data_IF_778351008921
#
_entry.id   IF_778351008921
#
_cell.length_a   1.000
_cell.length_b   1.000
_cell.length_c   1.000
_cell.angle_alpha   90.00
_cell.angle_beta   90.00
_cell.angle_gamma   90.00
#
_symmetry.space_group_name_H-M   'P 1'
#
loop_
_entity.id
_entity.type
_entity.pdbx_description
1 polymer ?
#
# COMPACT_ATOMS: atom_id res chain seq x y z
N UNK A 1 -40.73 -131.90 117.40
CA UNK A 1 -40.66 -131.38 115.72
C UNK A 1 -41.77 -131.21 115.01
N UNK A 2 -42.64 -130.47 115.41
CA UNK A 2 -44.17 -129.86 114.66
C UNK A 2 -43.62 -128.83 114.28
N UNK A 3 -43.02 -127.84 115.13
CA UNK A 3 -43.34 -126.64 115.74
C UNK A 3 -42.40 -125.91 114.44
N UNK A 4 -41.35 -126.38 114.03
CA UNK A 4 -40.42 -126.20 112.89
C UNK A 4 -40.79 -126.28 111.42
N UNK A 5 -41.44 -126.73 111.50
CA UNK A 5 -42.36 -127.06 109.79
C UNK A 5 -43.52 -125.72 109.81
N UNK A 6 -44.23 -125.72 110.87
CA UNK A 6 -45.33 -124.28 110.48
C UNK A 6 -44.49 -123.49 110.36
N UNK A 7 -42.89 -122.81 111.26
CA UNK A 7 -42.70 -121.68 111.41
C UNK A 7 -42.03 -121.71 109.64
N UNK A 8 -41.21 -122.54 108.76
CA UNK A 8 -41.06 -123.04 107.89
C UNK A 8 -42.22 -122.34 106.57
N UNK A 9 -43.52 -122.72 106.42
CA UNK A 9 -44.99 -122.87 106.05
C UNK A 9 -45.30 -121.20 106.16
N UNK A 10 -45.50 -120.53 106.77
CA UNK A 10 -45.57 -119.12 107.54
C UNK A 10 -44.33 -118.52 106.20
N UNK A 11 -42.70 -118.79 106.36
CA UNK A 11 -41.80 -117.91 105.95
C UNK A 11 -41.85 -118.60 104.20
N UNK A 12 -42.40 -119.39 103.93
CA UNK A 12 -42.58 -120.16 102.35
C UNK A 12 -43.81 -119.04 101.79
N UNK A 13 -45.08 -118.94 102.46
CA UNK A 13 -46.18 -118.25 102.47
C UNK A 13 -45.73 -116.34 102.35
N UNK A 14 -44.74 -116.52 103.36
CA UNK A 14 -44.11 -114.73 103.23
C UNK A 14 -43.36 -114.46 101.90
N UNK A 15 -42.28 -115.54 101.19
CA UNK A 15 -42.20 -115.84 100.01
C UNK A 15 -42.84 -115.44 98.92
N UNK A 16 -44.06 -116.49 98.83
CA UNK A 16 -44.61 -116.46 98.03
C UNK A 16 -45.70 -115.27 97.76
N UNK A 17 -45.59 -114.43 98.78
CA UNK A 17 -46.28 -113.24 98.71
C UNK A 17 -45.54 -111.90 98.28
N UNK A 18 -44.10 -112.20 98.62
CA UNK A 18 -43.03 -111.63 98.06
C UNK A 18 -43.10 -111.71 96.77
N UNK A 19 -42.77 -112.74 96.16
CA UNK A 19 -42.45 -113.18 94.76
C UNK A 19 -43.96 -112.76 93.59
N UNK A 20 -45.24 -112.88 94.13
CA UNK A 20 -46.45 -112.23 93.63
C UNK A 20 -46.30 -110.53 93.87
N UNK A 21 -45.62 -110.24 95.10
CA UNK A 21 -45.02 -108.84 94.53
C UNK A 21 -44.42 -108.30 93.92
N UNK A 22 -43.28 -109.05 93.94
CA UNK A 22 -41.99 -108.82 92.68
C UNK A 22 -42.75 -109.01 91.46
N UNK A 23 -43.24 -110.08 91.37
CA UNK A 23 -43.90 -110.05 89.78
C UNK A 23 -45.24 -109.26 89.24
N UNK A 24 -45.94 -108.33 90.41
CA UNK A 24 -46.48 -107.36 90.36
C UNK A 24 -45.81 -106.43 89.81
N UNK A 25 -44.86 -106.15 90.30
CA UNK A 25 -43.43 -104.75 89.89
C UNK A 25 -43.15 -105.39 88.52
N UNK A 26 -42.51 -106.29 88.73
CA UNK A 26 -41.93 -106.41 87.51
C UNK A 26 -42.99 -106.33 86.09
N UNK A 27 -44.35 -106.39 86.28
CA UNK A 27 -45.21 -106.21 84.95
C UNK A 27 -45.55 -105.02 84.99
N UNK A 28 -45.65 -104.09 86.00
CA UNK A 28 -45.75 -102.50 86.10
C UNK A 28 -44.82 -102.07 85.50
N UNK A 29 -43.31 -102.41 85.97
CA UNK A 29 -41.84 -101.52 84.98
C UNK A 29 -41.77 -101.98 83.96
N UNK A 30 -42.31 -103.50 83.19
CA UNK A 30 -42.45 -103.56 81.88
C UNK A 30 -43.31 -103.17 81.20
N UNK A 31 -44.61 -102.50 81.48
CA UNK A 31 -45.37 -101.74 81.12
C UNK A 31 -45.00 -100.67 81.23
N UNK A 32 -44.38 -99.89 82.40
CA UNK A 32 -43.67 -98.52 82.29
C UNK A 32 -42.37 -98.50 81.27
N UNK A 33 -41.42 -99.43 81.08
CA UNK A 33 -40.89 -99.55 80.55
C UNK A 33 -41.17 -99.35 79.06
N UNK A 34 -42.37 -100.49 78.44
CA UNK A 34 -42.93 -99.93 76.89
C UNK A 34 -43.49 -98.68 77.02
N UNK A 35 -44.07 -97.97 77.80
CA UNK A 35 -44.90 -96.31 77.82
C UNK A 35 -43.23 -95.22 77.36
N UNK A 36 -42.20 -96.16 78.45
CA UNK A 36 -40.89 -94.75 78.46
C UNK A 36 -40.50 -94.96 76.78
N UNK A 37 -40.42 -96.23 76.57
CA UNK A 37 -39.98 -96.79 74.72
C UNK A 37 -40.53 -96.01 73.81
N UNK A 38 -42.27 -95.84 74.26
CA UNK A 38 -43.23 -94.97 73.08
C UNK A 38 -42.75 -93.76 73.25
N UNK A 39 -42.65 -92.75 74.83
CA UNK A 39 -41.71 -91.66 74.43
C UNK A 39 -40.81 -91.36 73.89
N UNK A 40 -39.75 -92.28 73.98
CA UNK A 40 -38.47 -92.20 73.24
C UNK A 40 -38.60 -91.95 71.93
N UNK A 41 -39.66 -93.06 71.14
CA UNK A 41 -39.62 -93.11 69.32
C UNK A 41 -40.11 -91.85 69.11
N UNK A 42 -41.47 -91.45 69.91
CA UNK A 42 -42.11 -89.67 69.73
C UNK A 42 -40.97 -88.81 69.73
N UNK A 43 -40.08 -88.99 71.00
CA UNK A 43 -39.35 -87.78 70.74
C UNK A 43 -38.18 -87.78 69.80
N UNK A 44 -37.56 -89.06 69.53
CA UNK A 44 -36.76 -88.91 68.48
C UNK A 44 -37.72 -89.05 67.26
N UNK A 45 -38.79 -89.12 66.75
CA UNK A 45 -39.19 -88.76 65.76
C UNK A 45 -39.80 -87.17 65.72
N UNK A 46 -39.89 -86.36 66.64
CA UNK A 46 -40.31 -85.05 66.78
C UNK A 46 -38.74 -84.61 66.35
N UNK A 47 -38.11 -84.59 67.07
CA UNK A 47 -36.29 -84.64 66.99
C UNK A 47 -35.83 -84.22 65.37
N UNK A 48 -36.20 -85.57 64.72
CA UNK A 48 -35.96 -85.75 63.22
C UNK A 48 -36.48 -84.89 62.16
N UNK A 49 -37.98 -84.86 62.96
CA UNK A 49 -39.05 -83.88 62.14
C UNK A 49 -38.97 -81.99 62.69
N UNK A 50 -37.94 -82.08 63.42
CA UNK A 50 -37.52 -80.42 63.48
C UNK A 50 -36.33 -80.31 62.85
N UNK A 51 -35.66 -81.16 63.11
CA UNK A 51 -34.26 -81.16 61.88
C UNK A 51 -34.34 -80.83 60.86
N UNK A 52 -35.27 -81.79 60.20
CA UNK A 52 -35.78 -81.73 58.77
C UNK A 52 -36.33 -80.50 58.29
N UNK A 53 -37.46 -80.30 59.21
CA UNK A 53 -37.39 -78.30 58.99
C UNK A 53 -37.03 -77.46 59.04
N UNK A 54 -35.84 -77.63 60.34
CA UNK A 54 -34.93 -76.53 60.23
C UNK A 54 -33.87 -76.54 58.82
N UNK A 55 -33.54 -77.81 58.08
CA UNK A 55 -33.01 -77.95 57.08
C UNK A 55 -33.63 -77.71 55.80
N UNK A 56 -35.23 -77.35 55.82
CA UNK A 56 -35.89 -76.84 54.69
C UNK A 56 -35.60 -75.54 55.10
N UNK A 57 -35.87 -75.09 56.36
CA UNK A 57 -35.85 -73.58 56.68
C UNK A 57 -34.87 -73.12 56.00
N UNK A 58 -33.42 -73.69 56.79
CA UNK A 58 -31.95 -73.26 56.35
C UNK A 58 -31.76 -72.89 54.34
N UNK A 59 -32.53 -74.00 53.92
CA UNK A 59 -31.78 -74.00 52.24
C UNK A 59 -33.23 -72.63 51.74
N UNK A 60 -34.32 -72.33 52.70
CA UNK A 60 -35.19 -71.75 52.07
C UNK A 60 -34.43 -70.42 51.91
N UNK A 61 -33.69 -70.06 53.35
CA UNK A 61 -33.26 -68.86 53.54
C UNK A 61 -32.13 -68.35 52.63
N UNK A 62 -30.76 -69.43 52.40
CA UNK A 62 -30.15 -69.84 51.17
C UNK A 62 -30.42 -69.20 50.24
N UNK A 63 -31.62 -69.42 49.81
CA UNK A 63 -32.26 -69.27 48.18
C UNK A 63 -32.76 -67.95 48.23
N UNK A 64 -33.14 -67.82 49.41
CA UNK A 64 -34.28 -66.28 49.17
C UNK A 64 -32.47 -64.85 49.14
N UNK A 65 -31.09 -65.51 49.94
CA UNK A 65 -30.32 -64.57 50.08
C UNK A 65 -29.18 -64.81 48.72
N UNK A 66 -29.25 -65.60 48.22
CA UNK A 66 -28.90 -65.76 46.43
C UNK A 66 -30.05 -65.67 45.09
N UNK A 67 -31.18 -65.33 45.95
CA UNK A 67 -32.16 -64.32 44.96
C UNK A 67 -31.75 -63.01 45.50
N UNK A 68 -31.33 -62.10 46.67
CA UNK A 68 -31.79 -60.57 47.29
C UNK A 68 -29.89 -60.56 46.39
N UNK A 69 -28.95 -61.38 46.49
CA UNK A 69 -27.78 -61.13 45.80
C UNK A 69 -27.84 -60.90 44.64
N UNK A 70 -28.47 -61.73 43.83
CA UNK A 70 -28.83 -61.62 42.09
C UNK A 70 -29.59 -59.99 41.62
N UNK A 71 -30.64 -59.88 42.76
CA UNK A 71 -31.47 -58.77 42.53
C UNK A 71 -30.80 -57.44 42.70
N UNK A 72 -29.67 -57.63 43.79
CA UNK A 72 -28.79 -56.45 44.09
C UNK A 72 -27.72 -55.93 43.39
N UNK A 73 -27.41 -57.00 42.28
CA UNK A 73 -26.33 -57.06 41.26
C UNK A 73 -26.90 -56.70 39.81
N UNK A 74 -28.55 -56.93 39.97
CA UNK A 74 -29.02 -56.30 38.89
C UNK A 74 -29.41 -55.10 38.66
N UNK A 75 -29.87 -54.94 40.05
CA UNK A 75 -29.89 -53.09 40.44
C UNK A 75 -28.39 -52.45 40.09
N UNK A 76 -27.46 -52.92 40.31
CA UNK A 76 -26.20 -52.12 40.21
C UNK A 76 -25.91 -51.74 38.71
N UNK A 77 -26.48 -53.07 37.77
CA UNK A 77 -25.84 -52.96 36.86
C UNK A 77 -27.08 -51.84 36.12
N UNK A 78 -28.46 -51.50 36.66
CA UNK A 78 -29.52 -50.52 35.77
C UNK A 78 -29.16 -49.55 35.89
N UNK A 79 -28.46 -49.60 37.27
CA UNK A 79 -27.79 -48.05 38.00
C UNK A 79 -26.90 -47.63 36.95
N UNK A 80 -25.49 -48.44 36.80
CA UNK A 80 -24.61 -47.95 35.48
C UNK A 80 -25.39 -47.71 34.02
N UNK A 81 -26.06 -48.83 33.98
CA UNK A 81 -26.96 -48.51 32.39
C UNK A 81 -27.67 -46.87 32.39
N UNK A 82 -28.19 -46.69 33.69
CA UNK A 82 -29.04 -45.56 33.73
C UNK A 82 -27.94 -44.20 33.79
N UNK A 83 -27.05 -44.36 34.92
CA UNK A 83 -26.36 -42.82 34.23
C UNK A 83 -24.89 -43.11 32.99
N UNK A 84 -24.84 -44.23 32.45
CA UNK A 84 -24.48 -43.85 30.85
C UNK A 84 -25.03 -43.15 30.12
N UNK A 85 -26.37 -43.90 30.20
CA UNK A 85 -27.47 -43.33 29.62
C UNK A 85 -27.67 -41.96 29.78
N UNK A 86 -27.55 -41.14 30.58
CA UNK A 86 -27.46 -39.87 31.44
C UNK A 86 -26.15 -39.13 30.50
N UNK A 87 -25.54 -39.61 30.94
CA UNK A 87 -23.84 -38.95 30.67
C UNK A 87 -24.17 -39.13 28.89
N UNK A 88 -24.09 -39.93 27.90
CA UNK A 88 -24.51 -40.32 26.53
C UNK A 88 -25.90 -38.58 26.44
N UNK A 89 -26.86 -38.71 27.18
CA UNK A 89 -27.72 -38.14 26.42
C UNK A 89 -27.30 -36.59 26.80
N UNK A 90 -26.52 -36.36 28.03
CA UNK A 90 -25.74 -34.68 28.01
C UNK A 90 -24.97 -34.40 27.08
N UNK A 91 -23.91 -35.49 26.80
CA UNK A 91 -22.86 -35.05 25.50
C UNK A 91 -23.78 -34.96 24.18
N UNK A 92 -24.85 -35.65 23.60
CA UNK A 92 -25.59 -35.71 22.85
C UNK A 92 -25.98 -33.82 22.71
N UNK A 93 -26.63 -33.54 23.92
CA UNK A 93 -26.90 -32.00 24.07
C UNK A 93 -25.97 -30.79 23.61
N UNK A 94 -24.96 -31.38 24.25
CA UNK A 94 -23.60 -30.68 24.12
C UNK A 94 -22.99 -30.69 22.74
N UNK A 95 -22.89 -31.76 22.31
CA UNK A 95 -22.80 -31.75 20.57
C UNK A 95 -23.84 -30.93 19.74
N UNK A 96 -25.04 -30.93 20.24
CA UNK A 96 -26.52 -30.07 19.55
C UNK A 96 -26.07 -28.56 19.61
N UNK A 97 -25.64 -27.75 20.93
CA UNK A 97 -25.18 -26.96 21.36
C UNK A 97 -23.97 -26.49 20.35
N UNK A 98 -23.17 -27.46 20.31
CA UNK A 98 -21.50 -27.17 19.68
C UNK A 98 -22.42 -26.66 18.17
N UNK A 99 -22.86 -27.92 17.52
CA UNK A 99 -23.33 -27.53 16.43
C UNK A 99 -23.86 -26.35 15.72
N UNK A 100 -25.42 -26.19 16.94
CA UNK A 100 -25.50 -25.05 16.50
C UNK A 100 -25.08 -23.30 16.42
N UNK A 101 -24.15 -23.41 16.98
CA UNK A 101 -23.06 -22.72 17.32
C UNK A 101 -22.13 -22.57 16.18
N UNK A 102 -21.42 -23.60 15.77
CA UNK A 102 -20.43 -23.30 14.75
C UNK A 102 -21.83 -22.75 13.17
N UNK A 103 -22.88 -23.49 12.63
CA UNK A 103 -24.04 -22.99 11.88
C UNK A 103 -24.28 -21.49 12.25
N UNK A 104 -24.31 -21.09 13.44
CA UNK A 104 -24.31 -19.71 13.93
C UNK A 104 -23.24 -18.82 13.44
N UNK A 105 -21.95 -19.12 13.86
CA UNK A 105 -20.65 -18.68 13.28
C UNK A 105 -20.58 -18.67 11.85
N UNK A 106 -21.01 -19.67 11.22
CA UNK A 106 -20.88 -19.81 9.60
C UNK A 106 -21.67 -18.90 8.81
N UNK A 107 -22.82 -18.84 9.41
CA UNK A 107 -24.29 -17.60 8.97
C UNK A 107 -23.47 -15.93 9.17
N UNK A 108 -22.91 -15.93 10.21
CA UNK A 108 -22.13 -14.66 10.62
C UNK A 108 -21.15 -14.19 9.46
N UNK A 109 -19.99 -15.49 9.17
CA UNK A 109 -19.17 -15.21 8.31
C UNK A 109 -19.91 -15.24 7.02
N UNK A 110 -20.74 -15.69 6.48
CA UNK A 110 -21.18 -15.60 5.01
C UNK A 110 -21.69 -14.27 5.38
N UNK A 111 -22.56 -13.75 5.93
CA UNK A 111 -23.02 -12.18 5.73
C UNK A 111 -21.85 -11.62 5.74
N UNK A 112 -21.06 -11.00 6.47
CA UNK A 112 -19.49 -10.79 6.24
C UNK A 112 -19.22 -10.90 5.11
N UNK A 113 -19.13 -12.05 4.25
CA UNK A 113 -18.31 -12.33 3.35
C UNK A 113 -18.88 -11.58 1.88
N UNK A 114 -20.66 -11.61 2.09
CA UNK A 114 -21.77 -11.34 1.24
C UNK A 114 -21.31 -9.35 1.35
N UNK A 115 -21.33 -9.20 2.28
CA UNK A 115 -20.98 -7.28 2.26
C UNK A 115 -19.49 -7.15 2.15
N UNK A 116 -18.81 -7.86 2.13
CA UNK A 116 -17.51 -7.64 1.34
C UNK A 116 -17.18 -7.86 -0.16
N UNK A 117 -18.12 -8.81 -0.23
CA UNK A 117 -18.55 -8.53 -2.16
C UNK A 117 -19.76 -7.83 -3.06
N UNK A 118 -20.18 -7.03 -2.02
CA UNK A 118 -21.03 -6.06 -2.41
C UNK A 118 -20.62 -4.80 -2.37
N UNK A 119 -19.31 -4.80 -1.44
CA UNK A 119 -18.47 -3.59 -1.40
C UNK A 119 -16.98 -3.27 -2.43
N UNK A 120 -16.52 -4.48 -2.76
CA UNK A 120 -16.19 -4.96 -3.80
C UNK A 120 -16.83 -4.44 -5.18
N UNK A 121 -17.92 -4.70 -5.26
CA UNK A 121 -18.47 -4.65 -6.67
C UNK A 121 -18.58 -3.16 -6.74
N UNK A 122 -19.18 -2.22 -5.70
CA UNK A 122 -19.48 -1.12 -5.70
C UNK A 122 -17.76 -0.25 -5.87
N UNK A 123 -17.11 -0.32 -5.24
CA UNK A 123 -15.51 0.22 -5.65
C UNK A 123 -15.05 -0.14 -7.27
N UNK A 124 -15.28 -1.67 -7.95
CA UNK A 124 -15.26 -2.01 -8.78
C UNK A 124 -16.21 -1.00 -9.95
N UNK A 125 -17.24 -0.66 -9.94
CA UNK A 125 -17.82 0.53 -10.21
C UNK A 125 -17.55 1.89 -10.87
N UNK A 126 -17.39 2.10 -9.72
CA UNK A 126 -16.33 3.90 -9.33
C UNK A 126 -14.69 3.49 -9.88
N UNK A 127 -14.39 2.53 -9.86
CA UNK A 127 -12.83 2.46 -10.54
C UNK A 127 -13.84 2.55 -12.07
N UNK A 128 -14.62 1.84 -12.46
CA UNK A 128 -15.03 2.05 -14.15
C UNK A 128 -15.57 3.32 -14.27
N UNK A 129 -16.11 4.53 -13.79
CA UNK A 129 -16.38 5.66 -13.59
C UNK A 129 -15.41 6.46 -13.73
N UNK A 130 -14.46 6.32 -12.58
CA UNK A 130 -12.94 7.58 -12.80
C UNK A 130 -12.08 7.16 -14.11
N UNK A 131 -11.97 5.74 -14.77
CA UNK A 131 -11.34 5.64 -15.77
C UNK A 131 -12.02 6.30 -17.16
N UNK A 132 -13.81 6.10 -17.02
CA UNK A 132 -14.13 6.76 -17.85
C UNK A 132 -14.28 8.38 -17.86
N UNK A 133 -13.71 8.77 -17.25
CA UNK A 133 -13.62 10.12 -16.52
C UNK A 133 -12.51 10.55 -17.52
N UNK A 134 -11.20 9.87 -16.80
CA UNK A 134 -10.01 10.08 -17.42
C UNK A 134 -9.86 9.69 -18.88
N UNK A 135 -10.13 8.90 -19.36
CA UNK A 135 -10.66 8.81 -20.67
C UNK A 135 -11.06 9.78 -21.45
N UNK A 136 -12.09 11.08 -21.04
CA UNK A 136 -12.89 11.70 -21.19
C UNK A 136 -12.12 13.44 -21.30
N UNK A 137 -11.02 13.01 -19.84
CA UNK A 137 -10.59 14.80 -19.86
C UNK A 137 -9.24 14.08 -21.00
N UNK A 138 -8.80 13.19 -21.15
CA UNK A 138 -7.37 12.92 -22.24
C UNK A 138 -7.88 13.18 -23.43
N UNK A 139 -9.34 12.80 -23.95
CA UNK A 139 -9.88 13.00 -25.44
C UNK A 139 -9.56 14.60 -25.17
N UNK A 140 -10.29 15.39 -24.26
CA UNK A 140 -10.68 16.86 -24.05
C UNK A 140 -8.93 17.28 -24.60
N UNK A 141 -7.78 16.93 -23.72
CA UNK A 141 -6.85 17.34 -23.83
C UNK A 141 -6.13 17.31 -25.17
N UNK A 142 -6.46 16.28 -25.71
CA UNK A 142 -5.93 16.09 -27.49
C UNK A 142 -6.83 16.60 -28.22
N UNK A 143 -8.29 17.13 -28.40
CA UNK A 143 -8.98 17.80 -28.71
C UNK A 143 -8.33 19.27 -28.84
N UNK A 144 -7.56 19.63 -27.66
CA UNK A 144 -7.41 21.35 -27.15
C UNK A 144 -6.11 21.24 -28.16
N UNK A 145 -6.01 20.44 -28.88
CA UNK A 145 -4.66 20.86 -29.81
C UNK A 145 -3.62 21.79 -29.12
N UNK A 146 -3.12 21.02 -28.18
CA UNK A 146 -1.69 21.94 -27.41
C UNK A 146 -0.70 21.98 -28.18
N UNK A 147 -0.18 21.33 -28.98
CA UNK A 147 0.57 21.09 -29.76
C UNK A 147 0.21 21.98 -30.99
N UNK A 148 -0.87 22.97 -31.54
CA UNK A 148 -1.21 23.48 -32.43
C UNK A 148 -0.76 24.84 -31.56
N UNK A 149 -1.35 24.87 -29.94
CA UNK A 149 -1.31 26.41 -29.35
C UNK A 149 0.36 26.44 -28.87
N UNK A 150 1.04 25.44 -28.71
CA UNK A 150 2.11 25.66 -28.58
C UNK A 150 2.91 26.18 -29.75
N UNK A 151 2.48 25.30 -31.01
CA UNK A 151 3.33 26.09 -32.37
C UNK A 151 2.90 27.39 -32.40
N UNK A 152 1.86 27.53 -32.45
CA UNK A 152 1.45 29.13 -32.61
C UNK A 152 2.35 29.95 -31.29
N UNK A 153 2.20 29.62 -30.30
CA UNK A 153 3.17 30.26 -29.21
C UNK A 153 4.56 30.60 -29.58
N UNK A 154 5.09 29.51 -30.09
CA UNK A 154 6.72 29.48 -30.79
C UNK A 154 6.61 30.91 -32.24
N UNK A 155 5.78 30.69 -32.91
CA UNK A 155 5.48 31.44 -34.16
C UNK A 155 5.57 32.71 -33.84
N UNK A 156 4.44 33.12 -32.88
CA UNK A 156 4.43 34.18 -32.69
C UNK A 156 5.43 35.33 -31.57
N UNK A 157 6.14 34.32 -30.76
CA UNK A 157 7.49 34.54 -30.29
C UNK A 157 8.78 35.10 -30.91
N UNK A 158 8.57 34.21 -31.65
CA UNK A 158 9.79 34.44 -32.90
C UNK A 158 9.86 35.80 -33.75
N UNK A 159 8.20 36.07 -34.06
CA UNK A 159 7.68 37.16 -34.88
C UNK A 159 7.97 38.83 -33.40
N UNK A 160 7.97 38.57 -32.54
CA UNK A 160 7.75 39.26 -31.41
C UNK A 160 9.68 39.56 -31.61
N UNK A 161 10.49 38.33 -31.45
CA UNK A 161 11.98 39.16 -31.55
C UNK A 161 12.62 39.74 -32.70
N UNK A 162 11.49 39.22 -33.75
CA UNK A 162 11.98 40.10 -35.05
C UNK A 162 11.65 41.44 -35.06
N UNK A 163 10.79 41.55 -34.54
CA UNK A 163 10.06 43.09 -34.36
C UNK A 163 10.58 43.70 -33.40
N UNK A 164 11.37 43.13 -32.43
CA UNK A 164 12.27 43.96 -31.26
C UNK A 164 13.68 44.42 -32.00
N UNK A 165 13.82 43.56 -32.59
CA UNK A 165 15.71 43.90 -33.74
C UNK A 165 15.77 44.68 -34.61
N UNK A 166 13.98 44.58 -35.30
CA UNK A 166 13.36 45.80 -36.26
C UNK A 166 13.81 47.26 -35.60
N UNK A 167 13.03 47.39 -34.14
CA UNK A 167 12.59 48.23 -33.35
C UNK A 167 14.00 49.34 -32.84
N UNK A 168 14.82 48.05 -32.80
CA UNK A 168 16.21 48.41 -32.30
C UNK A 168 17.19 48.72 -33.26
N UNK A 169 16.84 48.40 -34.15
CA UNK A 169 18.06 49.03 -35.71
C UNK A 169 17.39 50.02 -35.98
N UNK A 170 15.89 50.40 -36.14
CA UNK A 170 15.34 51.81 -36.38
C UNK A 170 15.52 52.84 -35.18
N UNK A 171 16.07 52.47 -34.30
CA UNK A 171 15.65 53.29 -33.08
C UNK A 171 17.65 53.80 -33.13
N UNK A 172 18.23 52.83 -33.48
CA UNK A 172 20.13 52.96 -33.86
C UNK A 172 20.02 54.10 -35.13
N UNK A 173 19.42 54.09 -35.94
CA UNK A 173 19.20 54.68 -37.55
C UNK A 173 18.66 56.23 -37.18
N UNK A 174 18.00 56.27 -36.41
CA UNK A 174 17.15 57.37 -35.91
C UNK A 174 17.96 58.58 -35.14
N UNK A 175 18.74 57.70 -33.96
CA UNK A 175 19.83 58.60 -33.37
C UNK A 175 21.06 58.75 -34.07
N UNK A 176 21.51 57.97 -34.73
CA UNK A 176 22.25 58.31 -35.84
C UNK A 176 21.81 59.57 -36.90
N UNK A 177 20.39 59.64 -37.26
CA UNK A 177 20.39 60.65 -37.81
C UNK A 177 19.94 62.14 -36.79
N UNK A 178 19.16 61.91 -35.83
CA UNK A 178 19.14 62.89 -35.12
C UNK A 178 20.42 63.62 -34.61
N UNK A 179 21.59 62.75 -34.43
CA UNK A 179 23.57 63.23 -34.08
C UNK A 179 23.74 64.38 -35.12
N UNK A 180 23.74 63.56 -36.23
CA UNK A 180 24.23 64.85 -37.87
C UNK A 180 23.30 65.79 -37.71
N UNK A 181 22.11 65.77 -37.75
CA UNK A 181 21.13 66.95 -37.49
C UNK A 181 21.21 68.24 -36.36
N UNK A 182 21.64 67.66 -35.21
CA UNK A 182 22.12 68.22 -34.17
C UNK A 182 23.45 68.75 -34.50
N UNK A 183 24.32 67.99 -35.28
CA UNK A 183 25.81 68.90 -35.96
C UNK A 183 25.03 69.94 -37.03
N UNK A 184 24.08 69.70 -37.64
CA UNK A 184 24.06 70.49 -38.54
C UNK A 184 23.36 72.02 -38.18
N UNK A 185 22.36 71.52 -37.03
CA UNK A 185 21.80 73.01 -36.78
C UNK A 185 22.38 73.77 -35.50
N UNK A 186 23.37 73.52 -35.53
CA UNK A 186 24.27 73.62 -34.44
C UNK A 186 24.81 74.88 -35.20
N UNK A 187 24.07 75.32 -36.55
CA UNK A 187 24.91 76.38 -37.57
C UNK A 187 25.97 76.10 -39.12
N UNK A 188 26.50 74.96 -38.74
CA UNK A 188 27.49 74.00 -38.89
C UNK A 188 28.98 75.00 -39.44
N UNK A 189 28.63 76.39 -38.17
CA UNK A 189 29.56 77.09 -38.15
C UNK A 189 30.72 76.87 -38.24
N UNK A 190 31.00 75.87 -37.16
CA UNK A 190 32.52 75.43 -36.68
C UNK A 190 32.76 74.38 -38.53
N UNK A 191 32.04 74.36 -39.15
CA UNK A 191 32.48 73.44 -40.46
C UNK A 191 32.76 74.51 -41.51
N UNK A 192 32.11 75.47 -41.85
CA UNK A 192 32.29 76.07 -42.46
C UNK A 192 33.44 76.96 -42.71
N UNK A 193 33.97 77.07 -44.05
CA UNK A 193 35.85 77.77 -44.40
C UNK A 193 36.41 75.86 -43.76
N UNK A 194 36.19 75.48 -43.34
CA UNK A 194 37.04 74.22 -42.87
C UNK A 194 37.55 72.91 -43.92
N UNK A 195 38.34 72.30 -43.52
CA UNK A 195 38.52 71.60 -44.57
C UNK A 195 39.05 70.36 -43.67
N UNK A 196 38.71 68.83 -44.19
CA UNK A 196 38.79 67.62 -43.59
C UNK A 196 39.83 66.93 -44.93
N UNK A 197 40.73 66.05 -43.77
CA UNK A 197 41.48 65.40 -44.63
C UNK A 197 40.94 63.93 -44.89
N UNK A 198 40.22 63.53 -45.75
CA UNK A 198 39.58 61.89 -46.05
C UNK A 198 40.39 61.18 -47.38
N UNK A 199 40.28 60.24 -47.22
CA UNK A 199 40.82 59.05 -48.09
C UNK A 199 40.00 58.91 -49.04
N UNK A 200 40.30 58.87 -50.51
CA UNK A 200 39.09 59.03 -51.67
C UNK A 200 38.94 57.46 -51.72
N UNK A 201 37.53 57.30 -51.78
CA UNK A 201 37.10 55.77 -52.45
C UNK A 201 38.26 55.27 -53.64
N UNK A 202 38.80 53.87 -53.46
CA UNK A 202 39.47 53.40 -53.90
C UNK A 202 39.18 53.58 -55.70
N UNK A 203 38.00 53.68 -55.96
CA UNK A 203 37.29 53.52 -57.15
C UNK A 203 37.07 54.70 -57.68
N UNK A 204 37.24 56.32 -56.94
CA UNK A 204 36.85 57.13 -57.64
C UNK A 204 37.59 57.97 -58.21
N UNK A 205 37.13 58.97 -59.42
CA UNK A 205 38.07 59.66 -60.37
C UNK A 205 37.88 60.43 -59.85
N UNK A 206 39.46 61.46 -59.56
CA UNK A 206 39.67 62.98 -59.22
C UNK A 206 39.60 63.72 -60.35
N UNK A 207 39.32 65.00 -60.10
CA UNK A 207 39.10 65.76 -61.18
C UNK A 207 40.69 66.28 -61.01
N UNK A 208 40.94 66.87 -62.32
CA UNK A 208 42.74 67.22 -62.43
C UNK A 208 43.13 68.40 -61.43
N UNK A 209 42.25 69.25 -61.31
CA UNK A 209 42.71 70.16 -60.47
C UNK A 209 42.57 70.05 -58.69
N UNK A 210 41.98 69.33 -58.80
CA UNK A 210 42.09 68.40 -57.06
C UNK A 210 43.50 69.03 -56.17
N UNK A 211 43.35 69.33 -55.33
CA UNK A 211 44.54 69.91 -54.04
C UNK A 211 45.39 68.20 -54.08
N UNK A 212 46.89 68.35 -54.19
CA UNK A 212 47.36 67.35 -53.82
C UNK A 212 47.02 66.75 -52.56
N UNK A 213 47.39 65.18 -52.19
CA UNK A 213 46.99 64.94 -51.10
C UNK A 213 48.11 64.98 -49.79
N UNK A 214 47.62 65.06 -49.02
CA UNK A 214 48.28 65.86 -47.69
C UNK A 214 49.82 65.36 -47.49
N UNK A 215 50.08 63.94 -47.80
CA UNK A 215 51.44 63.20 -48.36
C UNK A 215 52.35 64.10 -49.53
N UNK A 216 51.46 64.62 -50.43
CA UNK A 216 52.34 65.02 -51.56
C UNK A 216 52.65 66.54 -51.55
N UNK A 217 51.58 66.93 -50.66
CA UNK A 217 51.41 68.57 -50.38
C UNK A 217 52.86 68.86 -49.33
N UNK A 218 52.89 67.94 -48.64
CA UNK A 218 53.73 68.60 -47.43
C UNK A 218 55.32 67.76 -48.28
N UNK A 219 55.51 67.20 -48.95
CA UNK A 219 56.76 66.87 -49.71
C UNK A 219 56.99 67.53 -50.51
N UNK A 220 56.69 68.57 -51.21
CA UNK A 220 56.52 69.46 -52.34
C UNK A 220 56.40 68.62 -53.74
N UNK A 221 55.78 67.30 -53.34
CA UNK A 221 55.77 66.65 -54.95
C UNK A 221 54.36 66.61 -55.75
N UNK A 222 54.58 66.92 -57.49
CA UNK A 222 53.76 66.59 -57.63
C UNK A 222 52.39 64.94 -57.27
N UNK A 223 51.50 65.59 -57.61
CA UNK A 223 50.14 64.63 -57.13
C UNK A 223 49.18 63.76 -58.70
N UNK A 224 49.80 62.93 -58.82
CA UNK A 224 48.50 62.73 -59.71
C UNK A 224 46.96 62.65 -59.29
N UNK A 225 46.04 62.39 -60.18
CA UNK A 225 44.72 62.61 -59.88
C UNK A 225 43.91 60.95 -59.43
N UNK A 226 44.79 59.97 -59.03
CA UNK A 226 44.30 58.54 -58.84
C UNK A 226 43.48 58.88 -57.18
N UNK A 227 42.46 57.96 -56.79
CA UNK A 227 42.27 57.98 -55.55
C UNK A 227 43.09 57.94 -54.70
N UNK A 228 44.31 56.82 -55.35
CA UNK A 228 45.58 56.73 -54.11
C UNK A 228 46.69 56.98 -55.86
N UNK A 229 47.69 58.32 -55.40
CA UNK A 229 48.65 58.73 -56.04
C UNK A 229 49.80 57.82 -56.15
N UNK A 230 50.24 57.55 -57.14
CA UNK A 230 51.75 57.06 -57.58
C UNK A 230 52.46 56.74 -56.59
N UNK A 231 52.78 57.94 -56.06
CA UNK A 231 53.82 58.48 -55.07
C UNK A 231 53.46 57.76 -53.45
N UNK A 232 51.88 57.68 -53.22
CA UNK A 232 51.38 57.19 -51.73
C UNK A 232 51.54 55.89 -52.15
N UNK A 233 51.06 55.03 -53.62
CA UNK A 233 51.50 54.01 -53.33
C UNK A 233 52.90 53.24 -53.13
N UNK A 234 54.03 53.66 -53.88
CA UNK A 234 55.12 53.48 -53.76
C UNK A 234 55.88 53.70 -52.81
N UNK A 235 55.41 54.78 -51.92
CA UNK A 235 55.83 55.07 -50.78
C UNK A 235 54.95 53.97 -49.13
N UNK A 236 53.88 53.49 -49.69
CA UNK A 236 52.94 52.63 -48.91
C UNK A 236 52.42 53.72 -47.82
N UNK A 237 51.67 54.95 -47.91
CA UNK A 237 51.40 55.96 -47.72
C UNK A 237 49.92 55.90 -47.70
N UNK A 238 48.59 56.36 -46.91
CA UNK A 238 47.46 56.58 -46.97
C UNK A 238 47.36 57.74 -48.30
N UNK A 239 46.40 57.62 -49.26
CA UNK A 239 46.47 58.99 -49.82
C UNK A 239 44.85 59.44 -49.43
N UNK A 240 45.29 60.66 -48.46
CA UNK A 240 44.42 61.31 -47.90
C UNK A 240 44.42 62.93 -48.56
N UNK A 241 43.12 63.13 -48.70
CA UNK A 241 42.69 64.46 -49.45
C UNK A 241 41.69 65.47 -49.00
N UNK A 242 42.18 66.78 -49.44
CA UNK A 242 41.25 67.70 -48.64
C UNK A 242 40.08 67.97 -49.26
N UNK A 243 39.07 67.67 -48.37
CA UNK A 243 37.46 67.87 -48.85
C UNK A 243 36.72 68.89 -47.92
N UNK A 244 36.06 69.59 -48.41
CA UNK A 244 35.41 70.69 -47.99
C UNK A 244 34.22 69.90 -46.47
N UNK A 245 34.70 70.81 -45.18
CA UNK A 245 34.13 69.83 -44.42
C UNK A 245 32.65 70.07 -44.04
N UNK A 246 31.59 70.90 -44.49
CA UNK A 246 30.48 71.12 -45.24
C UNK A 246 29.70 69.77 -45.85
N UNK A 247 30.43 69.64 -47.42
CA UNK A 247 30.25 68.76 -47.93
C UNK A 247 30.64 67.46 -47.48
N UNK A 248 31.42 67.01 -46.78
CA UNK A 248 31.95 65.80 -46.43
C UNK A 248 31.42 65.13 -44.89
N UNK A 249 30.88 66.51 -44.15
CA UNK A 249 29.81 65.65 -42.51
C UNK A 249 28.28 66.18 -42.76
N UNK A 250 27.94 67.02 -43.46
CA UNK A 250 26.61 67.51 -43.97
C UNK A 250 25.93 66.69 -45.40
N UNK A 251 26.71 65.87 -46.25
CA UNK A 251 27.07 65.64 -47.61
C UNK A 251 26.16 66.86 -48.69
N UNK A 252 26.22 68.07 -48.39
CA UNK A 252 25.51 68.94 -49.35
C UNK A 252 25.96 70.34 -48.81
N UNK A 253 26.68 71.50 -49.88
CA UNK A 253 27.42 72.78 -49.33
C UNK A 253 26.77 73.56 -50.01
N UNK A 254 25.79 74.33 -49.40
CA UNK A 254 24.89 75.20 -49.95
C UNK A 254 25.84 76.47 -50.30
N UNK A 255 26.55 76.65 -49.88
CA UNK A 255 27.42 78.48 -50.05
C UNK A 255 28.09 78.27 -51.60
N UNK A 256 27.22 78.57 -52.08
CA UNK A 256 27.81 79.01 -53.57
C UNK A 256 28.24 80.65 -54.09
N UNK A 257 29.45 80.80 -54.14
CA UNK A 257 30.67 80.00 -54.46
C UNK A 257 30.97 79.65 -52.52
N UNK A 258 31.44 78.26 -52.47
CA UNK A 258 32.06 78.48 -50.81
C UNK A 258 33.02 78.73 -50.97
N UNK A 259 33.54 79.13 -49.60
CA UNK A 259 34.79 79.75 -48.98
C UNK A 259 35.89 79.04 -49.40
N UNK A 260 35.90 77.81 -49.84
CA UNK A 260 36.46 76.75 -49.86
C UNK A 260 36.18 76.25 -51.51
N UNK A 261 36.81 76.59 -52.77
CA UNK A 261 36.88 76.23 -54.03
C UNK A 261 37.00 74.96 -53.83
N UNK A 262 35.68 74.00 -54.19
CA UNK A 262 35.37 72.53 -54.59
C UNK A 262 34.64 72.10 -55.76
N UNK A 263 34.75 70.77 -56.07
CA UNK A 263 33.74 70.12 -57.27
C UNK A 263 32.69 69.85 -56.63
N UNK A 264 31.82 69.07 -56.99
CA UNK A 264 30.60 68.73 -56.75
C UNK A 264 30.25 67.73 -55.60
N UNK A 265 31.72 66.82 -55.67
CA UNK A 265 31.63 66.27 -55.13
C UNK A 265 32.10 66.60 -52.91
N UNK A 266 33.01 67.74 -53.15
CA UNK A 266 33.46 68.45 -52.09
C UNK A 266 34.94 68.40 -52.09
N UNK A 267 35.82 67.98 -52.99
CA UNK A 267 37.11 67.94 -53.24
C UNK A 267 37.90 69.50 -53.67
N UNK A 268 38.34 69.49 -52.75
CA UNK A 268 38.87 70.90 -52.78
C UNK A 268 39.78 70.97 -54.00
N UNK A 269 39.80 72.26 -54.78
CA UNK A 269 40.29 72.21 -56.40
C UNK A 269 41.02 73.70 -56.24
N UNK A 270 42.27 73.72 -56.93
CA UNK A 270 43.11 74.91 -56.79
C UNK A 270 42.45 75.79 -58.52
N UNK A 271 42.73 76.90 -58.45
CA UNK A 271 42.38 77.61 -59.89
C UNK A 271 43.38 77.49 -60.77
N UNK A 272 44.93 77.76 -59.95
CA UNK A 272 46.17 77.62 -60.78
C UNK A 272 46.64 76.29 -60.35
N UNK A 273 47.74 75.74 -61.18
CA UNK A 273 48.66 74.99 -60.91
C UNK A 273 49.44 74.89 -59.89
N UNK A 274 49.43 74.37 -58.71
CA UNK A 274 50.70 74.68 -58.36
C UNK A 274 52.18 75.10 -57.92
N UNK A 275 52.57 76.11 -58.75
CA UNK A 275 54.36 75.82 -58.43
C UNK A 275 55.18 74.66 -58.40
N UNK A 276 55.79 74.18 -58.67
CA UNK A 276 56.91 73.43 -58.38
C UNK A 276 58.23 73.90 -57.96
N UNK A 277 58.50 74.10 -56.92
CA UNK A 277 59.82 74.65 -55.92
C UNK A 277 61.33 73.26 -55.56
#
# INVERSE_FOLDING_TARGET
MGRSLAQKDVQIKEYEIEIENFLKKIVAFQAEIYRLGKLVGEAEWLRTTIKEKDAAHAREIEDKDATVRRLEEANERLTRERDAATQAQVHAGNHATHAQNLVDVLSQREKFINGLREKLLVEQMHNTELEDKNDRLQEKVDEANVDDLKKQLREKSSQCDRFRNQVKSLERHAQAVQSRLNTALAGGVALRGGAHIVAPHEKSKLPKNVVSCSECYAKNISCDNAARCRNCVESLTKCARWRCSVKHKLGECNDTPCVLPHDAQGWLVTMEARPEW
#
